data_IF_092177337249
#
_entry.id   IF_092177337249
#
_cell.length_a   1.000
_cell.length_b   1.000
_cell.length_c   1.000
_cell.angle_alpha   90.00
_cell.angle_beta   90.00
_cell.angle_gamma   90.00
#
_symmetry.space_group_name_H-M   'P 1'
#
loop_
_entity.id
_entity.type
_entity.pdbx_description
1 polymer ?
#
# COMPACT_ATOMS: atom_id res chain seq x y z
N UNK A 1 -9.23 -3.46 27.15
CA UNK A 1 -9.96 -4.53 26.89
C UNK A 1 -9.51 -5.59 26.32
N UNK A 2 -8.90 -6.07 25.31
CA UNK A 2 -8.39 -7.08 24.50
C UNK A 2 -9.69 -7.33 23.80
N UNK A 3 -10.43 -6.68 22.27
CA UNK A 3 -11.38 -7.49 21.80
C UNK A 3 -11.09 -8.91 21.01
N UNK A 4 -11.98 -9.73 21.84
CA UNK A 4 -12.36 -10.97 21.46
C UNK A 4 -12.80 -10.88 19.91
N UNK A 5 -12.39 -12.23 19.14
CA UNK A 5 -12.13 -12.68 17.89
C UNK A 5 -13.65 -12.84 17.55
N UNK A 6 -14.03 -13.59 18.91
CA UNK A 6 -15.82 -13.94 18.91
C UNK A 6 -16.68 -12.58 19.41
N UNK A 7 -16.15 -11.60 19.51
CA UNK A 7 -16.88 -10.29 19.79
C UNK A 7 -17.03 -9.84 18.19
N UNK A 8 -15.96 -10.09 17.30
CA UNK A 8 -15.54 -9.57 16.02
C UNK A 8 -16.42 -10.35 14.86
N UNK A 9 -16.71 -11.48 15.33
CA UNK A 9 -17.07 -12.83 14.87
C UNK A 9 -18.96 -12.35 14.92
N UNK A 10 -19.51 -11.78 15.60
CA UNK A 10 -20.43 -11.96 16.17
C UNK A 10 -21.12 -10.47 15.02
N UNK A 11 -20.61 -9.47 14.48
CA UNK A 11 -20.59 -8.34 13.88
C UNK A 11 -20.93 -9.24 12.42
N UNK A 12 -20.20 -10.06 11.59
CA UNK A 12 -20.36 -10.68 10.81
C UNK A 12 -21.65 -11.34 10.51
N UNK A 13 -21.95 -12.33 11.45
CA UNK A 13 -23.19 -13.29 11.78
C UNK A 13 -24.71 -12.02 11.60
N UNK A 14 -24.34 -10.66 12.43
CA UNK A 14 -25.65 -9.57 12.92
C UNK A 14 -25.44 -9.50 10.89
N UNK A 15 -24.43 -8.76 10.55
CA UNK A 15 -24.56 -8.30 9.20
C UNK A 15 -25.41 -9.57 7.94
N UNK A 16 -25.20 -11.03 8.30
CA UNK A 16 -25.76 -11.60 7.07
C UNK A 16 -27.17 -12.18 7.79
N UNK A 17 -27.38 -11.67 8.62
CA UNK A 17 -29.14 -11.80 8.92
C UNK A 17 -30.00 -11.40 8.63
N UNK A 18 -29.67 -9.86 7.48
CA UNK A 18 -30.16 -9.15 6.93
C UNK A 18 -29.99 -10.03 5.60
N UNK A 19 -29.44 -10.95 5.15
CA UNK A 19 -29.43 -11.33 4.13
C UNK A 19 -30.47 -13.07 4.16
N UNK A 20 -30.87 -13.39 3.33
CA UNK A 20 -31.49 -14.53 3.16
C UNK A 20 -30.40 -15.90 3.05
N UNK A 21 -29.58 -15.46 2.77
CA UNK A 21 -28.26 -16.50 2.61
C UNK A 21 -27.33 -16.56 4.00
N UNK A 22 -27.99 -16.86 4.77
CA UNK A 22 -27.20 -17.41 6.67
C UNK A 22 -26.05 -18.29 6.38
N UNK A 23 -25.03 -17.91 6.58
CA UNK A 23 -23.83 -18.54 6.13
C UNK A 23 -23.78 -20.28 7.43
N UNK A 24 -23.63 -21.27 7.00
CA UNK A 24 -23.29 -22.70 8.10
C UNK A 24 -22.16 -22.40 8.92
N UNK A 25 -21.10 -21.83 8.61
CA UNK A 25 -20.04 -21.24 9.13
C UNK A 25 -19.24 -20.09 9.09
N UNK A 26 -18.51 -18.73 9.90
CA UNK A 26 -17.64 -18.16 9.78
C UNK A 26 -16.92 -18.69 10.62
N UNK A 27 -15.68 -17.85 9.81
CA UNK A 27 -13.87 -18.40 10.34
C UNK A 27 -13.15 -16.58 10.16
N UNK A 28 -13.34 -16.11 11.28
CA UNK A 28 -12.73 -14.83 11.52
C UNK A 28 -10.89 -14.97 12.50
N UNK A 29 -9.77 -14.64 11.30
CA UNK A 29 -8.52 -14.52 11.97
C UNK A 29 -7.90 -13.18 11.20
N UNK A 30 -7.74 -12.34 11.92
CA UNK A 30 -6.30 -11.67 11.72
C UNK A 30 -5.50 -12.40 10.93
N UNK A 31 -4.72 -11.72 9.87
CA UNK A 31 -3.84 -11.63 9.30
C UNK A 31 -2.28 -10.42 9.14
N UNK A 32 -1.36 -11.05 8.95
CA UNK A 32 -0.25 -10.70 8.77
C UNK A 32 -0.38 -9.50 7.27
N UNK A 33 -1.03 -9.18 6.72
CA UNK A 33 -0.86 -8.00 5.74
C UNK A 33 0.54 -7.07 6.27
N UNK A 34 0.78 -6.36 4.65
CA UNK A 34 2.25 -5.99 4.87
C UNK A 34 1.03 -3.94 5.13
N UNK A 35 -0.05 -4.18 4.52
CA UNK A 35 -0.90 -2.82 4.58
C UNK A 35 -2.49 -2.98 5.24
N UNK A 36 -3.19 -2.16 5.23
CA UNK A 36 -4.47 -2.61 5.65
C UNK A 36 -5.70 -3.57 4.42
N UNK A 37 -5.19 -4.41 4.51
CA UNK A 37 -6.36 -5.30 3.52
C UNK A 37 -6.86 -6.52 3.93
N UNK A 38 -7.98 -6.44 3.52
CA UNK A 38 -9.42 -7.70 4.41
C UNK A 38 -9.77 -8.37 2.95
N UNK A 39 -9.72 -9.49 3.82
CA UNK A 39 -10.65 -10.01 2.40
C UNK A 39 -11.92 -11.09 2.81
N UNK A 40 -12.79 -11.28 2.74
CA UNK A 40 -14.01 -12.06 2.80
C UNK A 40 -14.30 -13.37 1.54
N UNK A 41 -14.47 -14.25 2.20
CA UNK A 41 -15.05 -14.99 0.52
C UNK A 41 -15.95 -16.49 1.18
N UNK A 42 -16.88 -16.59 0.52
CA UNK A 42 -17.89 -17.84 0.43
C UNK A 42 -16.94 -19.10 -0.29
N UNK A 43 -16.58 -20.42 0.51
CA UNK A 43 -16.40 -21.52 0.13
C UNK A 43 -16.73 -22.85 0.27
N UNK A 44 -17.35 -23.71 0.07
CA UNK A 44 -18.38 -24.52 0.62
C UNK A 44 -19.39 -24.49 1.74
N UNK A 45 -19.90 -23.53 1.24
CA UNK A 45 -20.73 -22.82 2.49
C UNK A 45 -20.42 -22.03 3.45
N UNK A 46 -18.99 -22.40 3.68
CA UNK A 46 -18.20 -21.38 5.03
C UNK A 46 -17.93 -20.62 4.17
N UNK A 47 -17.91 -18.95 5.53
CA UNK A 47 -17.39 -17.74 5.17
C UNK A 47 -15.81 -17.51 5.95
N UNK A 48 -14.96 -16.99 5.22
CA UNK A 48 -13.99 -17.10 4.95
C UNK A 48 -13.55 -15.49 5.63
N UNK A 49 -13.42 -14.76 6.44
CA UNK A 49 -12.72 -13.63 7.06
C UNK A 49 -11.03 -13.73 7.53
N UNK A 50 -10.30 -13.14 6.51
CA UNK A 50 -9.33 -12.53 6.60
C UNK A 50 -9.32 -10.41 7.41
N UNK A 51 -8.51 -10.01 8.51
CA UNK A 51 -8.32 -8.94 8.20
C UNK A 51 -7.47 -8.45 8.85
N UNK A 52 -6.49 -7.48 8.11
CA UNK A 52 -4.97 -6.63 8.58
C UNK A 52 -4.92 -6.83 10.08
N UNK A 53 -4.00 -7.88 10.26
CA UNK A 53 -3.32 -7.54 12.00
C UNK A 53 -3.47 -5.80 12.39
N UNK A 54 -2.66 -5.51 11.62
CA UNK A 54 -2.55 -3.76 11.74
C UNK A 54 -3.68 -3.37 12.14
N UNK A 55 -5.32 -3.44 12.22
CA UNK A 55 -6.98 -3.82 12.52
C UNK A 55 -7.13 -3.74 13.82
N UNK A 56 -6.68 -4.60 14.54
CA UNK A 56 -7.28 -5.48 15.39
C UNK A 56 -7.29 -4.20 16.57
N UNK A 57 -6.88 -3.19 16.71
CA UNK A 57 -6.97 -2.41 17.99
C UNK A 57 -8.14 -1.36 17.15
N UNK A 58 -8.62 -1.11 16.13
CA UNK A 58 -9.80 -0.20 15.59
C UNK A 58 -11.32 -0.49 16.37
N UNK A 59 -11.45 0.69 16.61
CA UNK A 59 -13.31 0.81 17.74
C UNK A 59 -14.06 0.09 17.13
N UNK A 60 -14.88 -0.89 18.02
CA UNK A 60 -15.31 -1.51 17.97
C UNK A 60 -16.71 -1.20 16.93
N UNK A 61 -17.01 -0.29 16.89
CA UNK A 61 -17.85 0.69 15.82
C UNK A 61 -17.62 0.89 14.31
N UNK A 62 -16.05 0.28 14.02
CA UNK A 62 -15.08 0.29 13.31
C UNK A 62 -15.01 -0.88 13.10
N UNK A 63 -15.25 -2.40 13.60
CA UNK A 63 -15.19 -3.39 13.37
C UNK A 63 -16.65 -4.07 12.76
N UNK A 64 -17.37 -3.50 13.53
CA UNK A 64 -19.16 -3.63 12.96
C UNK A 64 -19.24 -2.94 11.27
N UNK A 65 -18.40 -2.08 11.72
CA UNK A 65 -18.67 -1.23 10.25
C UNK A 65 -17.80 -2.12 8.89
N UNK A 66 -16.74 -2.29 9.56
CA UNK A 66 -15.62 -3.22 8.32
C UNK A 66 -16.40 -4.62 7.50
N UNK A 67 -17.08 -4.99 8.76
CA UNK A 67 -17.81 -6.69 8.97
C UNK A 67 -19.34 -5.78 7.69
N UNK A 68 -19.97 -4.96 8.02
CA UNK A 68 -21.13 -4.19 6.78
C UNK A 68 -20.50 -4.75 5.26
N UNK A 69 -19.00 -3.38 5.40
CA UNK A 69 -18.33 -3.49 3.92
C UNK A 69 -18.50 -4.66 3.25
N UNK A 70 -17.76 -5.51 3.81
CA UNK A 70 -17.25 -7.10 3.82
C UNK A 70 -18.37 -7.60 3.17
N UNK A 71 -19.41 -7.77 3.86
CA UNK A 71 -20.64 -8.61 3.55
C UNK A 71 -21.40 -8.01 2.81
N UNK A 72 -21.42 -6.74 2.19
CA UNK A 72 -22.26 -6.05 1.06
C UNK A 72 -21.33 -6.30 0.33
N UNK A 73 -20.02 -6.27 0.16
CA UNK A 73 -19.03 -6.82 -1.26
C UNK A 73 -19.19 -8.48 -1.56
N UNK A 74 -19.30 -9.36 -0.38
CA UNK A 74 -19.44 -10.79 -1.26
C UNK A 74 -20.90 -10.58 -1.52
N UNK A 75 -22.05 -10.14 -1.14
CA UNK A 75 -23.45 -10.25 -1.56
C UNK A 75 -23.73 -9.26 -2.58
N UNK A 76 -22.56 -8.43 -3.30
CA UNK A 76 -22.87 -7.96 -4.13
C UNK A 76 -24.11 -6.96 -4.34
N UNK A 77 -23.98 -6.49 -2.55
CA UNK A 77 -25.34 -5.30 -2.46
C UNK A 77 -24.46 -3.91 -2.49
N UNK A 78 -25.27 -3.19 -2.43
CA UNK A 78 -24.97 -1.32 -1.97
C UNK A 78 -24.48 -1.54 -1.31
N UNK A 79 -23.41 -0.94 -0.39
CA UNK A 79 -22.31 -0.45 0.90
C UNK A 79 -23.11 0.53 1.02
N UNK A 80 -23.23 0.53 2.69
CA UNK A 80 -24.10 1.46 3.23
C UNK A 80 -22.69 2.46 3.36
N UNK A 81 -23.01 4.28 3.04
CA UNK A 81 -22.71 5.08 3.46
C UNK A 81 -21.77 5.41 4.34
N UNK A 82 -23.06 5.06 5.58
CA UNK A 82 -22.36 5.75 7.01
C UNK A 82 -21.22 4.53 7.33
N UNK A 83 -21.60 3.18 7.57
CA UNK A 83 -20.29 1.99 7.66
C UNK A 83 -18.83 2.44 6.49
N UNK A 84 -18.90 3.14 5.55
CA UNK A 84 -17.79 3.40 4.52
C UNK A 84 -17.11 5.05 5.18
N UNK A 85 -18.01 5.69 5.51
CA UNK A 85 -17.67 6.79 6.76
C UNK A 85 -16.26 6.79 7.84
N UNK A 86 -17.48 5.38 9.12
CA UNK A 86 -16.71 5.32 10.07
C UNK A 86 -15.86 4.48 10.07
N UNK A 87 -15.48 3.49 9.18
CA UNK A 87 -14.52 2.80 8.79
C UNK A 87 -13.32 3.46 8.41
N UNK A 88 -13.83 4.50 7.60
CA UNK A 88 -12.70 5.33 7.25
C UNK A 88 -11.95 6.31 7.86
N UNK A 89 -12.92 6.98 9.12
CA UNK A 89 -12.23 7.76 10.02
C UNK A 89 -11.54 7.29 11.12
N UNK A 90 -11.73 5.96 11.61
CA UNK A 90 -11.01 4.87 12.14
C UNK A 90 -9.86 4.83 11.59
N UNK A 91 -9.42 4.17 10.31
CA UNK A 91 -7.95 4.48 9.33
C UNK A 91 -7.57 5.51 9.41
N UNK A 92 -8.02 6.91 9.57
CA UNK A 92 -7.31 8.22 9.32
C UNK A 92 -6.31 8.04 10.41
N UNK A 93 -6.26 7.71 11.52
CA UNK A 93 -5.36 8.02 12.54
C UNK A 93 -4.14 8.00 12.50
N UNK A 94 -3.41 8.87 13.13
CA UNK A 94 -2.04 9.21 12.94
C UNK A 94 -1.48 7.98 13.39
N UNK A 95 -1.42 7.78 14.58
CA UNK A 95 -0.69 5.87 15.18
C UNK A 95 -1.16 4.70 14.12
N UNK A 96 -2.27 4.23 13.87
CA UNK A 96 -2.36 3.24 12.47
C UNK A 96 -1.32 3.88 11.27
N UNK A 97 -1.45 5.08 10.90
CA UNK A 97 -0.47 5.57 10.20
C UNK A 97 0.84 5.12 9.83
N UNK A 98 1.23 5.42 10.78
CA UNK A 98 2.47 5.39 11.64
C UNK A 98 3.00 3.55 12.05
N UNK A 99 2.01 2.73 12.26
CA UNK A 99 2.33 1.40 12.07
C UNK A 99 2.01 1.21 10.71
N UNK A 100 1.32 0.99 9.30
CA UNK A 100 1.46 0.47 8.68
C UNK A 100 2.85 0.84 8.07
N UNK A 101 3.33 2.24 8.14
CA UNK A 101 4.07 2.80 7.83
C UNK A 101 5.57 1.93 8.18
N UNK A 102 5.67 1.52 9.39
CA UNK A 102 6.80 0.66 10.46
C UNK A 102 6.33 -0.93 9.61
N UNK A 103 5.18 -1.44 9.92
CA UNK A 103 4.91 -2.37 9.11
C UNK A 103 5.66 -2.85 7.66
N UNK A 104 5.35 -1.82 6.46
CA UNK A 104 5.68 -2.06 5.48
C UNK A 104 7.72 -1.54 5.49
N UNK A 105 8.01 -1.00 6.25
CA UNK A 105 9.49 -0.68 6.46
C UNK A 105 10.21 -2.55 6.86
N UNK A 106 9.39 -2.77 7.94
CA UNK A 106 10.13 -4.00 8.86
C UNK A 106 9.46 -5.10 7.85
N UNK A 107 8.48 -5.49 7.27
CA UNK A 107 8.28 -6.43 6.46
C UNK A 107 7.88 -6.53 4.87
N UNK A 108 8.12 -4.94 4.13
CA UNK A 108 7.66 -4.91 2.94
C UNK A 108 8.87 -5.28 2.15
N UNK A 109 8.49 -6.54 1.54
CA UNK A 109 10.16 -6.33 0.73
C UNK A 109 9.92 -5.59 -0.15
N UNK A 110 10.85 -4.70 -0.27
CA UNK A 110 11.28 -4.10 -1.79
C UNK A 110 12.30 -4.65 -2.40
N UNK A 111 11.48 -5.23 -3.92
CA UNK A 111 12.26 -6.24 -4.61
C UNK A 111 13.65 -4.87 -5.22
N UNK A 112 14.09 -5.31 -4.53
CA UNK A 112 15.41 -4.04 -5.52
C UNK A 112 15.87 -4.92 -6.21
N UNK A 113 15.73 -4.52 -7.58
CA UNK A 113 15.97 -5.71 -8.52
C UNK A 113 17.50 -5.47 -8.96
N UNK A 114 17.76 -3.91 -9.79
CA UNK A 114 19.07 -3.72 -9.86
C UNK A 114 19.02 -2.21 -9.89
N UNK A 115 19.96 -1.28 -10.46
CA UNK A 115 20.45 -0.11 -10.92
C UNK A 115 20.44 -0.60 -12.57
N UNK A 116 20.93 -1.44 -12.79
CA UNK A 116 21.54 -1.93 -14.12
C UNK A 116 20.03 -2.37 -14.64
N UNK A 117 19.61 -1.94 -15.81
CA UNK A 117 18.69 -2.59 -16.60
C UNK A 117 19.60 -3.24 -17.99
N UNK A 118 18.29 -3.51 -18.79
CA UNK A 118 18.69 -4.12 -19.90
C UNK A 118 19.76 -3.15 -20.96
N UNK A 119 19.00 -2.17 -21.11
CA UNK A 119 19.46 -1.28 -22.04
C UNK A 119 20.01 0.70 -21.02
N UNK A 120 19.76 0.44 -19.87
CA UNK A 120 20.60 1.61 -19.10
C UNK A 120 20.59 1.48 -17.90
N UNK A 121 21.82 1.76 -17.46
CA UNK A 121 22.50 1.73 -15.64
C UNK A 121 21.67 3.35 -14.90
N UNK A 122 21.04 2.96 -13.87
CA UNK A 122 20.79 4.40 -13.44
C UNK A 122 21.58 4.64 -12.57
N UNK A 123 22.49 4.07 -11.78
CA UNK A 123 23.89 4.40 -11.54
C UNK A 123 24.91 5.27 -12.18
N UNK A 124 24.82 5.35 -13.65
CA UNK A 124 25.41 6.25 -14.79
C UNK A 124 24.47 7.46 -15.18
N UNK A 125 23.59 6.90 -15.40
CA UNK A 125 22.46 8.27 -15.28
C UNK A 125 22.48 9.43 -14.10
N UNK A 126 22.46 8.85 -13.57
CA UNK A 126 22.33 9.38 -11.57
C UNK A 126 23.60 10.44 -11.37
N UNK A 127 24.82 9.40 -11.65
CA UNK A 127 26.49 10.17 -11.38
C UNK A 127 26.56 11.52 -12.19
N UNK A 128 25.95 10.92 -13.85
CA UNK A 128 25.91 12.18 -14.62
C UNK A 128 25.42 13.71 -14.16
N UNK A 129 23.83 12.91 -13.36
CA UNK A 129 23.29 14.28 -13.62
C UNK A 129 23.68 14.76 -11.87
N UNK A 130 23.96 14.32 -11.20
CA UNK A 130 24.34 14.85 -9.75
C UNK A 130 25.76 15.49 -10.27
N UNK A 131 26.44 15.15 -11.09
CA UNK A 131 28.17 16.66 -11.71
C UNK A 131 27.15 17.15 -11.88
N UNK A 132 26.45 17.22 -13.25
CA UNK A 132 26.04 18.29 -13.99
C UNK A 132 25.60 19.59 -12.99
N UNK A 133 23.94 19.28 -12.21
CA UNK A 133 22.93 19.60 -12.11
C UNK A 133 22.69 20.20 -10.30
N UNK A 134 24.09 19.34 -9.88
CA UNK A 134 23.72 19.05 -8.64
C UNK A 134 25.12 19.02 -7.45
N UNK A 135 26.48 19.49 -8.46
CA UNK A 135 27.76 19.72 -7.98
C UNK A 135 28.29 18.35 -7.18
N UNK A 136 27.53 17.22 -7.82
CA UNK A 136 27.97 16.26 -7.22
C UNK A 136 27.71 16.12 -5.13
N UNK A 137 26.43 16.90 -4.96
CA UNK A 137 26.37 16.85 -3.79
C UNK A 137 25.55 15.85 -3.03
N UNK A 138 24.63 15.49 -4.36
CA UNK A 138 23.53 14.42 -3.65
C UNK A 138 24.58 13.02 -3.49
N UNK A 139 24.13 12.25 -2.13
CA UNK A 139 24.55 11.41 -1.62
C UNK A 139 23.99 10.12 -2.99
N UNK A 140 24.51 9.15 -3.20
CA UNK A 140 23.72 8.17 -4.25
C UNK A 140 22.62 7.42 -3.25
N UNK A 141 21.61 7.39 -3.66
CA UNK A 141 20.66 6.57 -2.99
C UNK A 141 20.51 5.61 -3.25
N UNK A 142 20.19 4.34 -3.23
CA UNK A 142 19.35 2.95 -3.60
C UNK A 142 19.02 3.44 -4.28
N UNK A 143 19.41 2.96 -5.55
CA UNK A 143 18.81 3.02 -7.25
C UNK A 143 17.71 1.67 -7.83
N UNK A 144 17.04 2.18 -8.48
CA UNK A 144 16.39 0.19 -8.85
C UNK A 144 14.85 0.52 -10.17
N UNK A 145 15.33 -0.06 -10.85
CA UNK A 145 14.22 -0.26 -11.75
C UNK A 145 12.99 -1.04 -10.88
N UNK A 146 11.55 -0.80 -11.23
CA UNK A 146 10.60 -1.40 -10.92
C UNK A 146 10.18 -2.81 -11.36
N UNK A 147 9.64 -3.58 -10.24
CA UNK A 147 10.02 -5.19 -10.51
C UNK A 147 9.33 -5.55 -11.95
N UNK A 148 7.77 -4.66 -12.11
CA UNK A 148 7.24 -4.67 -13.44
C UNK A 148 7.03 -3.28 -14.09
N UNK A 149 7.00 -3.64 -15.38
CA UNK A 149 6.44 -2.57 -15.81
C UNK A 149 5.13 -2.01 -15.62
N UNK A 150 5.07 -0.62 -15.31
CA UNK A 150 4.19 0.26 -14.88
C UNK A 150 4.05 1.84 -15.98
N UNK A 151 2.93 2.17 -16.36
CA UNK A 151 3.11 3.30 -17.27
C UNK A 151 2.52 4.60 -16.40
N UNK A 152 1.83 4.02 -15.33
CA UNK A 152 0.90 5.45 -14.39
C UNK A 152 2.24 6.12 -13.85
N UNK A 153 2.85 5.19 -13.22
CA UNK A 153 3.95 6.05 -12.27
C UNK A 153 5.95 5.39 -12.94
N UNK A 154 6.32 6.40 -13.44
CA UNK A 154 7.49 6.85 -14.41
C UNK A 154 8.70 6.40 -13.27
N UNK A 155 9.08 7.37 -12.15
CA UNK A 155 9.61 7.64 -11.28
C UNK A 155 8.89 7.57 -9.97
N UNK A 156 9.72 7.12 -8.69
CA UNK A 156 9.27 7.71 -7.58
C UNK A 156 10.30 7.65 -6.24
N UNK A 157 10.41 8.88 -6.00
CA UNK A 157 11.53 8.80 -4.77
C UNK A 157 11.21 8.57 -3.27
N UNK A 158 11.87 7.64 -2.52
CA UNK A 158 11.14 7.13 -1.50
C UNK A 158 11.86 7.30 0.00
N UNK A 159 11.87 8.53 0.45
CA UNK A 159 12.19 9.06 1.49
C UNK A 159 12.14 8.22 3.00
N UNK A 160 12.06 7.35 2.55
CA UNK A 160 11.80 6.62 4.03
C UNK A 160 12.81 5.31 3.80
N UNK A 161 13.59 5.04 2.81
CA UNK A 161 14.26 4.49 2.57
C UNK A 161 15.47 4.72 1.91
N UNK A 162 15.58 5.78 1.46
CA UNK A 162 16.72 6.63 0.49
C UNK A 162 17.21 6.16 -0.76
N UNK A 163 15.62 5.65 -1.73
CA UNK A 163 15.57 4.84 -2.62
C UNK A 163 14.75 5.92 -3.85
N UNK A 164 15.65 5.81 -5.01
CA UNK A 164 14.85 6.00 -6.88
C UNK A 164 14.26 4.74 -6.98
N UNK A 165 13.38 4.77 -7.24
CA UNK A 165 12.67 3.85 -8.33
C UNK A 165 12.05 4.29 -9.98
N UNK A 166 12.59 3.55 -10.66
CA UNK A 166 12.40 4.30 -11.98
C UNK A 166 11.62 3.14 -12.11
N UNK A 167 10.75 3.24 -13.43
CA UNK A 167 9.69 2.32 -14.22
C UNK A 167 10.62 1.54 -15.06
N UNK A 168 10.56 -0.07 -15.03
CA UNK A 168 10.63 -0.71 -15.92
C UNK A 168 10.46 -0.50 -17.23
N UNK A 169 9.37 0.14 -17.17
CA UNK A 169 8.85 0.88 -19.18
C UNK A 169 9.45 1.07 -19.82
N UNK A 170 10.30 2.25 -18.95
CA UNK A 170 11.75 3.17 -19.57
C UNK A 170 12.69 2.39 -20.07
N UNK A 171 13.11 1.27 -19.60
CA UNK A 171 14.27 0.38 -19.87
C UNK A 171 13.63 -0.31 -21.49
N UNK A 172 14.19 0.10 -22.54
CA UNK A 172 14.44 -0.23 -23.72
C UNK A 172 14.90 0.46 -24.70
N UNK A 173 15.15 -0.38 -25.89
CA UNK A 173 15.56 0.41 -27.33
C UNK A 173 15.21 1.43 -27.82
N UNK A 174 14.16 1.73 -27.77
CA UNK A 174 12.82 2.63 -28.16
C UNK A 174 12.75 3.46 -27.31
N UNK A 175 13.35 4.00 -26.13
CA UNK A 175 12.88 4.87 -25.48
C UNK A 175 14.38 5.45 -25.71
N UNK A 176 14.33 7.09 -25.74
CA UNK A 176 15.40 7.74 -25.62
C UNK A 176 16.44 8.07 -24.39
N UNK A 177 17.58 8.33 -24.18
CA UNK A 177 18.27 8.26 -22.74
C UNK A 177 17.89 9.30 -22.20
N UNK A 178 17.55 10.69 -22.66
CA UNK A 178 17.04 11.84 -22.07
C UNK A 178 15.49 11.48 -21.49
N UNK A 179 14.87 10.68 -21.42
CA UNK A 179 13.85 9.92 -21.18
C UNK A 179 13.59 9.95 -19.63
N UNK A 180 15.04 9.09 -19.60
CA UNK A 180 15.17 8.23 -18.51
C UNK A 180 15.82 9.56 -17.80
N UNK A 181 16.91 9.90 -17.93
CA UNK A 181 17.36 11.26 -17.43
C UNK A 181 16.44 12.02 -16.90
N UNK A 182 15.23 12.20 -17.62
CA UNK A 182 14.41 13.11 -16.98
C UNK A 182 13.58 12.91 -15.60
N UNK A 183 13.26 11.59 -16.08
CA UNK A 183 12.84 10.97 -14.84
C UNK A 183 13.49 10.97 -13.85
N UNK A 184 15.17 10.24 -14.00
CA UNK A 184 15.69 10.13 -12.81
C UNK A 184 15.95 11.85 -12.12
N UNK A 185 16.34 12.56 -12.87
CA UNK A 185 16.47 14.12 -12.26
C UNK A 185 15.46 14.81 -11.28
N UNK A 186 13.82 13.98 -12.19
CA UNK A 186 13.15 14.52 -11.60
C UNK A 186 12.35 14.02 -10.14
N UNK A 187 13.58 12.89 -9.80
CA UNK A 187 13.55 12.14 -8.44
C UNK A 187 14.26 12.65 -7.52
N UNK A 188 15.55 13.58 -8.19
CA UNK A 188 16.80 13.85 -7.75
C UNK A 188 16.04 15.07 -6.94
N UNK A 189 15.28 16.28 -7.71
CA UNK A 189 14.85 16.90 -7.37
C UNK A 189 13.77 16.95 -5.95
N UNK A 190 13.54 15.59 -6.12
CA UNK A 190 12.56 15.23 -4.51
C UNK A 190 13.40 15.05 -3.49
N UNK A 191 14.66 14.91 -3.34
CA UNK A 191 15.42 14.42 -2.68
C UNK A 191 16.28 15.95 -1.99
N UNK A 192 16.44 16.76 -3.26
CA UNK A 192 16.75 17.98 -2.87
C UNK A 192 15.79 19.61 -2.26
N UNK A 193 14.34 18.97 -2.78
CA UNK A 193 13.11 19.40 -2.02
C UNK A 193 12.24 18.36 -1.56
N UNK A 194 12.47 18.36 -0.03
CA UNK A 194 11.43 17.56 0.29
C UNK A 194 10.39 18.03 0.75
N UNK A 195 9.23 17.17 0.54
CA UNK A 195 7.80 17.97 0.33
C UNK A 195 7.71 17.70 2.00
N UNK A 196 7.37 18.86 2.16
CA UNK A 196 6.49 19.75 3.85
C UNK A 196 5.36 19.33 3.35
N UNK A 197 4.97 18.15 3.92
CA UNK A 197 3.27 18.16 4.16
C UNK A 197 2.73 19.71 5.23
N UNK A 198 2.57 20.63 4.65
CA UNK A 198 1.86 21.61 5.86
C UNK A 198 0.08 20.87 5.62
N UNK A 199 -0.15 20.26 6.44
CA UNK A 199 -1.50 20.01 7.30
C UNK A 199 -2.13 21.14 7.59
N UNK A 200 -2.39 21.91 6.04
CA UNK A 200 -3.61 22.94 6.64
C UNK A 200 -5.26 21.91 7.12
#
# INVERSE_FOLDING_TARGET
MSKTLEQIKKFYEEAFETSSKAPSQIDVRFYPYIGINHTIRLRDGRIFVRLAELCRDLPLEAQRALALILVAKLLRKKVSPQALQIYRESIKGVELRERVTANKRARGRKIITTAKGDFYDLGEIFGHLNQIYFDGKIPQPTLSWSTKKTFRILGHHDAAFDTIVVSRSLDGARVPKYVVEFVVFHEMLHIVHPTVHRSG
#
